data_IF_291409552854
#
_entry.id   IF_291409552854
#
_cell.length_a   1.000
_cell.length_b   1.000
_cell.length_c   1.000
_cell.angle_alpha   90.00
_cell.angle_beta   90.00
_cell.angle_gamma   90.00
#
_symmetry.space_group_name_H-M   'P 1'
#
loop_
_entity.id
_entity.type
_entity.pdbx_description
1 polymer ?
#
# COMPACT_ATOMS: atom_id res chain seq x y z
N UNK A 1 17.42 5.67 21.81
CA UNK A 1 15.99 5.86 21.93
C UNK A 1 15.16 4.15 22.60
N UNK A 2 15.15 5.10 24.01
CA UNK A 2 14.60 3.71 24.43
C UNK A 2 13.12 3.98 24.18
N UNK A 3 12.61 2.26 24.18
CA UNK A 3 11.21 2.18 23.65
C UNK A 3 10.41 2.55 24.96
N UNK A 4 9.86 2.90 25.87
CA UNK A 4 8.48 3.25 26.53
C UNK A 4 7.03 2.44 25.68
N UNK A 5 7.05 1.39 26.54
CA UNK A 5 5.90 0.50 25.19
C UNK A 5 4.31 0.47 26.99
N UNK A 6 3.44 1.28 26.43
CA UNK A 6 2.34 1.28 27.11
C UNK A 6 1.02 0.73 26.74
N UNK A 7 0.49 -0.45 27.20
CA UNK A 7 -0.42 -0.44 26.62
C UNK A 7 -2.14 -0.32 26.83
N UNK A 8 -2.80 0.32 25.82
CA UNK A 8 -4.20 0.66 26.48
C UNK A 8 -5.07 -0.38 26.49
N UNK A 9 -6.59 0.23 27.35
CA UNK A 9 -7.72 -0.35 27.62
C UNK A 9 -8.95 1.02 27.61
N UNK A 10 -9.67 0.84 26.63
CA UNK A 10 -11.06 2.21 26.52
C UNK A 10 -12.11 1.76 27.67
N UNK A 11 -11.54 3.05 29.06
CA UNK A 11 -12.17 4.02 29.57
C UNK A 11 -11.50 4.02 30.83
N UNK A 12 -9.69 4.23 30.82
CA UNK A 12 -9.48 4.96 31.58
C UNK A 12 -7.96 4.99 31.19
N UNK A 13 -6.85 6.11 31.32
CA UNK A 13 -5.87 5.76 30.98
C UNK A 13 -5.38 5.75 32.06
N UNK A 14 -4.79 5.06 32.35
CA UNK A 14 -4.15 4.66 33.52
C UNK A 14 -2.75 4.62 33.11
N UNK A 15 -1.71 5.55 33.59
CA UNK A 15 -0.19 5.42 33.48
C UNK A 15 0.06 4.75 34.26
N UNK A 16 0.99 3.17 33.93
CA UNK A 16 1.06 2.33 34.82
C UNK A 16 2.59 2.52 34.61
N UNK A 17 3.60 2.60 35.80
CA UNK A 17 4.79 2.53 36.16
C UNK A 17 5.03 1.67 36.93
N UNK A 18 5.17 0.28 36.16
CA UNK A 18 5.88 -0.73 36.91
C UNK A 18 7.32 -0.75 36.17
N UNK A 19 8.45 -0.73 37.03
CA UNK A 19 9.92 -0.82 37.46
C UNK A 19 10.26 -0.57 35.91
N UNK A 20 11.05 0.68 35.92
CA UNK A 20 11.70 1.04 34.99
C UNK A 20 13.35 0.51 35.02
N UNK A 21 13.26 -0.71 34.91
CA UNK A 21 14.79 -1.53 34.19
C UNK A 21 14.63 -0.67 32.53
N UNK A 22 15.82 -0.90 32.06
CA UNK A 22 16.00 -0.48 30.74
C UNK A 22 16.60 -1.16 29.81
N UNK A 23 14.82 -2.35 29.53
CA UNK A 23 15.20 -3.22 28.84
C UNK A 23 13.80 -2.90 27.82
N UNK A 24 14.08 -3.66 26.94
CA UNK A 24 13.26 -3.54 25.55
C UNK A 24 11.90 -3.96 25.99
N UNK A 25 10.38 -3.82 25.81
CA UNK A 25 9.46 -4.73 26.07
C UNK A 25 9.16 -5.70 25.50
N UNK A 26 9.56 -6.87 25.95
CA UNK A 26 9.00 -8.55 25.07
C UNK A 26 7.64 -8.46 25.53
N UNK A 27 7.48 -9.56 24.76
CA UNK A 27 5.73 -10.17 24.52
C UNK A 27 5.15 -10.51 25.84
N UNK A 28 6.27 -11.43 26.65
CA UNK A 28 6.30 -12.20 27.91
C UNK A 28 5.93 -10.99 29.37
N UNK A 29 6.70 -9.76 29.43
CA UNK A 29 6.20 -8.98 30.19
C UNK A 29 5.32 -7.70 29.67
N UNK A 30 4.80 -7.41 28.69
CA UNK A 30 3.45 -7.13 28.38
C UNK A 30 2.49 -8.11 28.56
N UNK A 31 2.34 -9.74 28.47
CA UNK A 31 0.91 -10.60 29.48
C UNK A 31 1.45 -10.29 30.59
N UNK A 32 2.23 -10.42 30.84
CA UNK A 32 2.36 -10.29 32.96
C UNK A 32 2.33 -8.99 33.39
N UNK A 33 2.68 -8.42 32.56
CA UNK A 33 2.74 -6.89 33.23
C UNK A 33 1.78 -5.92 32.95
N UNK A 34 1.11 -6.33 31.77
CA UNK A 34 0.03 -5.27 31.00
C UNK A 34 -1.31 -5.77 31.29
N UNK A 35 -1.00 -7.06 30.03
CA UNK A 35 -2.40 -7.40 29.99
C UNK A 35 -3.12 -8.02 31.06
N UNK A 36 -2.45 -9.06 31.79
CA UNK A 36 -3.30 -9.70 32.83
C UNK A 36 -3.10 -8.65 34.53
N UNK A 37 -3.08 -7.79 35.17
CA UNK A 37 -2.73 -6.66 36.12
C UNK A 37 -4.11 -5.96 35.51
N UNK A 38 -3.89 -5.48 34.15
CA UNK A 38 -4.68 -3.87 33.56
C UNK A 38 -5.40 -4.60 33.13
N UNK A 39 -5.20 -4.80 31.82
CA UNK A 39 -6.81 -4.99 30.73
C UNK A 39 -7.50 -5.60 31.07
N UNK A 40 -7.36 -7.20 31.55
CA UNK A 40 -8.70 -8.46 32.04
C UNK A 40 -9.57 -7.64 33.36
N UNK A 41 -8.75 -7.20 34.79
CA UNK A 41 -9.63 -6.79 35.43
C UNK A 41 -10.76 -5.27 34.71
N UNK A 42 -10.46 -4.59 33.53
CA UNK A 42 -10.46 -3.54 33.47
C UNK A 42 -12.02 -4.15 32.15
N UNK A 43 -11.26 -4.70 31.26
CA UNK A 43 -12.81 -5.99 30.41
C UNK A 43 -13.82 -6.32 31.15
N UNK A 44 -13.48 -6.68 32.63
CA UNK A 44 -14.39 -7.49 33.43
C UNK A 44 -15.62 -6.09 33.38
N UNK A 45 -15.22 -5.04 34.33
CA UNK A 45 -15.40 -4.50 34.55
C UNK A 45 -16.57 -3.50 33.65
N UNK A 46 -16.16 -3.55 32.66
CA UNK A 46 -16.99 -2.75 31.57
C UNK A 46 -17.72 -3.43 31.02
N UNK A 47 -17.36 -4.53 30.91
CA UNK A 47 -18.62 -5.79 30.46
C UNK A 47 -18.35 -6.30 28.96
N UNK A 48 -19.37 -6.45 28.41
CA UNK A 48 -19.57 -6.64 26.88
C UNK A 48 -19.70 -5.51 25.94
N UNK A 49 -18.97 -5.68 25.03
CA UNK A 49 -19.00 -4.40 24.10
C UNK A 49 -16.89 -3.77 24.50
N UNK A 50 -16.58 -4.31 25.36
CA UNK A 50 -14.86 -3.72 25.66
C UNK A 50 -14.58 -3.95 24.36
N UNK A 51 -13.30 -3.01 23.60
CA UNK A 51 -12.89 -3.42 22.66
C UNK A 51 -11.40 -3.03 22.76
N UNK A 52 -10.22 -3.93 22.89
CA UNK A 52 -9.30 -3.61 22.97
C UNK A 52 -8.48 -3.02 21.97
N UNK A 53 -7.70 -1.66 22.22
CA UNK A 53 -7.07 -1.01 20.93
C UNK A 53 -5.49 -1.29 21.29
N UNK A 54 -4.42 -1.96 20.60
CA UNK A 54 -3.24 -1.52 20.68
C UNK A 54 -2.58 -1.48 19.48
N UNK A 55 -1.28 -0.71 19.04
CA UNK A 55 -0.18 -0.53 17.87
C UNK A 55 0.41 -1.57 16.91
N UNK A 56 -0.19 -2.56 17.28
CA UNK A 56 0.34 -3.60 16.52
C UNK A 56 1.94 -3.35 16.62
N UNK A 57 2.25 -2.90 18.01
CA UNK A 57 4.11 -3.48 18.07
C UNK A 57 4.54 -5.14 18.00
N UNK A 58 5.75 -5.34 17.94
CA UNK A 58 6.28 -6.30 17.79
C UNK A 58 5.58 -7.52 19.16
N UNK A 59 5.66 -6.75 20.05
CA UNK A 59 5.07 -7.61 21.07
C UNK A 59 3.61 -7.61 21.57
N UNK A 60 2.74 -7.04 20.69
CA UNK A 60 1.02 -7.03 20.57
C UNK A 60 0.53 -8.27 19.85
N UNK A 61 1.49 -8.18 18.55
CA UNK A 61 1.60 -9.51 17.67
C UNK A 61 2.26 -10.76 17.98
N UNK A 62 2.69 -11.03 19.16
CA UNK A 62 3.34 -12.40 19.32
C UNK A 62 2.20 -13.64 19.90
N UNK A 63 2.40 -14.70 19.08
CA UNK A 63 1.21 -15.30 19.60
C UNK A 63 0.94 -15.75 20.85
N UNK A 64 2.06 -15.43 21.84
CA UNK A 64 1.92 -15.78 23.30
C UNK A 64 0.59 -14.24 24.28
N UNK A 65 0.84 -13.33 23.13
CA UNK A 65 -0.50 -12.41 23.48
C UNK A 65 -1.76 -12.56 22.84
N UNK A 66 -1.97 -12.72 21.80
CA UNK A 66 -3.02 -13.16 21.07
C UNK A 66 -3.73 -14.06 21.86
N UNK A 67 -2.76 -15.18 22.19
CA UNK A 67 -3.53 -16.39 22.86
C UNK A 67 -3.93 -16.03 23.96
N UNK A 68 -3.75 -15.09 24.38
CA UNK A 68 -4.45 -14.77 25.84
C UNK A 68 -5.05 -13.94 25.57
N UNK A 69 -5.55 -13.11 24.56
CA UNK A 69 -6.45 -12.52 24.40
C UNK A 69 -8.24 -13.15 24.37
N UNK A 70 -7.30 -13.95 22.99
CA UNK A 70 -8.29 -15.55 22.93
C UNK A 70 -9.08 -15.99 23.94
N UNK A 71 -7.75 -16.59 25.12
CA UNK A 71 -8.54 -17.15 26.32
C UNK A 71 -9.10 -16.23 27.73
N UNK A 72 -9.32 -15.23 27.32
CA UNK A 72 -9.99 -14.25 28.73
C UNK A 72 -10.97 -13.47 27.61
N UNK A 73 -11.49 -13.99 25.99
CA UNK A 73 -12.58 -13.60 25.54
C UNK A 73 -12.12 -11.57 25.26
N UNK A 74 -11.24 -11.24 25.16
CA UNK A 74 -11.44 -9.52 24.99
C UNK A 74 -10.59 -9.97 22.91
N UNK A 75 -11.61 -9.05 22.72
CA UNK A 75 -11.59 -8.94 21.24
C UNK A 75 -10.60 -7.32 21.27
N UNK A 76 -9.71 -7.86 20.18
CA UNK A 76 -8.72 -6.55 19.63
C UNK A 76 -9.05 -5.99 18.47
N UNK A 77 -9.54 -4.61 18.48
CA UNK A 77 -9.70 -3.46 17.32
C UNK A 77 -8.43 -3.91 16.31
N UNK A 78 -9.43 -4.26 14.95
CA UNK A 78 -8.29 -4.03 14.00
C UNK A 78 -7.62 -2.93 13.72
N UNK A 79 -6.43 -2.83 13.93
CA UNK A 79 -5.91 -1.24 14.04
C UNK A 79 -4.57 -1.55 12.97
N UNK A 80 -4.52 -0.37 12.06
CA UNK A 80 -3.51 -0.68 11.18
C UNK A 80 -1.78 -0.26 11.95
N UNK A 81 -1.13 -1.42 11.32
CA UNK A 81 0.58 -1.31 11.93
C UNK A 81 1.24 0.55 11.61
N UNK A 82 1.63 1.16 12.32
CA UNK A 82 2.17 2.05 12.48
C UNK A 82 1.38 3.07 11.86
N UNK A 83 0.67 3.22 12.92
CA UNK A 83 0.06 4.59 12.31
C UNK A 83 -0.37 5.89 13.51
N UNK A 84 1.21 6.14 13.87
CA UNK A 84 1.07 7.01 15.27
C UNK A 84 -0.18 8.18 15.55
N UNK A 85 -0.08 9.02 14.07
CA UNK A 85 -1.32 10.06 13.65
C UNK A 85 -2.74 9.97 13.97
N UNK A 86 -3.30 8.48 14.52
CA UNK A 86 -4.18 7.77 14.64
C UNK A 86 -4.67 7.77 16.36
N UNK A 87 -3.38 7.20 16.87
CA UNK A 87 -3.38 6.91 18.38
C UNK A 87 -3.57 7.93 18.62
N UNK A 88 -4.59 8.63 19.66
CA UNK A 88 -4.97 9.18 20.87
C UNK A 88 -3.83 10.01 21.50
N UNK A 89 -2.74 8.51 22.10
CA UNK A 89 -2.01 8.99 22.85
C UNK A 89 -0.78 9.99 22.65
N UNK A 90 -0.85 9.92 21.35
CA UNK A 90 0.51 10.78 20.63
C UNK A 90 -0.09 12.54 20.72
N UNK A 91 -1.66 12.83 20.69
CA UNK A 91 -1.74 13.94 21.37
C UNK A 91 -1.60 14.09 22.44
N UNK A 92 -1.81 13.56 23.11
CA UNK A 92 -1.58 13.78 24.94
C UNK A 92 -0.05 13.73 24.77
N UNK A 93 1.19 13.01 24.23
CA UNK A 93 2.48 13.12 24.26
C UNK A 93 2.76 14.31 24.02
N UNK A 94 2.36 15.12 23.02
CA UNK A 94 2.25 16.21 22.68
C UNK A 94 1.75 17.38 23.44
N UNK A 95 0.63 17.02 24.27
CA UNK A 95 0.67 18.19 25.36
C UNK A 95 1.33 17.55 26.04
N UNK A 96 1.82 16.95 26.29
CA UNK A 96 2.73 16.70 28.18
C UNK A 96 4.06 16.81 27.68
N UNK A 97 4.61 17.38 26.43
CA UNK A 97 6.23 17.26 25.26
C UNK A 97 5.81 18.74 25.58
N UNK A 98 4.69 19.97 25.03
CA UNK A 98 4.64 21.07 25.08
C UNK A 98 4.60 21.77 26.49
N UNK A 99 3.67 20.76 27.47
CA UNK A 99 3.84 21.37 28.90
C UNK A 99 4.89 21.67 29.24
N UNK A 100 6.06 20.51 29.60
CA UNK A 100 7.16 20.70 30.03
C UNK A 100 8.24 21.44 29.12
N UNK A 101 8.36 21.67 27.37
CA UNK A 101 9.09 23.10 27.17
C UNK A 101 8.24 23.94 27.44
N UNK A 102 7.18 24.30 28.31
CA UNK A 102 6.93 25.92 28.51
C UNK A 102 7.15 25.61 30.21
N UNK A 103 7.89 24.43 31.02
CA UNK A 103 7.93 24.71 32.31
C UNK A 103 9.34 25.96 32.62
N UNK A 104 9.34 26.63 33.78
CA UNK A 104 10.38 27.70 33.63
C UNK A 104 11.82 26.96 33.96
N UNK A 105 11.73 25.60 34.79
CA UNK A 105 12.88 24.98 34.57
C UNK A 105 12.96 23.48 33.72
N UNK A 106 14.17 23.82 33.10
CA UNK A 106 13.84 22.23 32.51
C UNK A 106 14.93 21.15 33.24
N UNK A 107 14.14 20.07 33.02
CA UNK A 107 15.00 18.99 33.91
C UNK A 107 16.14 18.63 33.38
N UNK A 108 17.07 18.25 34.19
CA UNK A 108 18.52 17.57 34.02
C UNK A 108 18.69 16.15 34.45
N UNK A 109 17.88 15.96 34.86
CA UNK A 109 17.73 14.21 35.52
C UNK A 109 16.65 13.94 34.88
N UNK A 110 17.14 12.33 34.37
CA UNK A 110 16.07 11.58 33.95
C UNK A 110 14.36 11.42 35.16
N UNK A 111 15.18 11.27 36.19
CA UNK A 111 14.27 11.17 37.50
C UNK A 111 13.69 12.72 37.82
N UNK A 112 14.04 13.49 37.04
CA UNK A 112 13.35 14.99 37.19
C UNK A 112 12.15 15.17 36.01
N UNK A 113 12.74 14.55 35.22
CA UNK A 113 11.66 14.43 34.10
C UNK A 113 10.73 13.93 34.33
N UNK A 114 10.94 12.12 35.11
CA UNK A 114 9.72 11.46 34.90
C UNK A 114 9.20 12.05 36.31
N UNK A 115 9.47 12.96 37.19
CA UNK A 115 8.67 13.43 38.15
C UNK A 115 7.43 14.74 37.45
N UNK A 116 8.22 15.43 36.67
CA UNK A 116 7.80 16.69 35.97
C UNK A 116 6.44 16.17 34.92
N UNK A 117 6.83 14.68 34.18
CA UNK A 117 6.27 13.80 33.85
C UNK A 117 4.56 13.81 33.88
N UNK A 118 4.48 13.21 35.32
CA UNK A 118 3.84 12.56 36.53
C UNK A 118 2.59 13.76 36.55
N UNK A 119 3.27 14.77 36.95
CA UNK A 119 3.02 15.87 37.77
C UNK A 119 1.68 16.70 36.34
N UNK A 120 2.45 17.00 34.84
CA UNK A 120 1.70 17.15 33.73
C UNK A 120 0.61 16.17 33.55
N UNK A 121 0.32 14.78 33.80
CA UNK A 121 0.09 14.06 33.59
C UNK A 121 -1.68 14.60 34.64
N UNK A 122 -0.64 14.46 35.77
CA UNK A 122 -2.45 14.54 36.95
C UNK A 122 -2.98 16.03 36.53
N UNK A 123 -2.08 17.22 35.92
CA UNK A 123 -2.98 18.29 35.50
C UNK A 123 -3.83 18.31 34.21
N UNK A 124 -3.60 17.36 33.76
CA UNK A 124 -5.00 16.66 31.87
C UNK A 124 -5.65 16.69 32.54
N UNK A 125 -6.96 17.72 32.37
CA UNK A 125 -8.39 17.27 32.36
C UNK A 125 -8.86 16.53 32.21
N UNK A 126 -9.59 15.47 32.31
CA UNK A 126 -10.13 14.15 31.80
C UNK A 126 -11.22 14.41 30.89
N UNK A 127 -11.49 15.70 31.02
CA UNK A 127 -12.48 15.87 29.87
C UNK A 127 -11.67 16.11 28.59
N UNK A 128 -10.64 16.22 28.42
CA UNK A 128 -9.42 16.47 27.28
C UNK A 128 -9.76 15.02 26.18
N UNK A 129 -9.21 13.70 27.73
CA UNK A 129 -9.32 12.91 27.30
C UNK A 129 -10.26 11.86 26.82
N UNK A 130 -11.62 12.76 27.19
CA UNK A 130 -12.91 12.14 26.50
C UNK A 130 -13.38 12.68 25.75
N UNK A 131 -12.84 13.77 24.96
CA UNK A 131 -12.84 14.65 23.52
C UNK A 131 -11.90 14.10 22.77
N UNK A 132 -10.92 13.37 23.19
CA UNK A 132 -9.86 12.66 22.34
C UNK A 132 -10.39 11.32 21.66
N UNK A 133 -11.12 10.78 22.96
CA UNK A 133 -11.90 9.56 23.14
C UNK A 133 -13.14 9.86 22.16
N UNK A 134 -14.17 10.86 22.15
CA UNK A 134 -14.60 11.13 21.41
C UNK A 134 -14.77 11.29 19.74
N UNK A 135 -13.71 11.46 19.57
CA UNK A 135 -13.36 12.13 18.04
C UNK A 135 -12.84 10.75 17.79
N UNK A 136 -12.41 9.33 18.24
CA UNK A 136 -12.02 8.70 17.50
C UNK A 136 -12.96 7.56 16.52
N UNK A 137 -14.38 7.24 16.75
CA UNK A 137 -14.75 6.86 15.59
C UNK A 137 -14.77 7.55 14.25
N UNK A 138 -14.81 8.95 13.92
CA UNK A 138 -14.53 9.66 13.02
C UNK A 138 -12.74 9.75 12.66
N UNK A 139 -12.25 9.75 13.78
CA UNK A 139 -10.77 9.55 13.02
C UNK A 139 -10.74 8.41 12.34
N UNK A 140 -11.17 7.00 12.49
CA UNK A 140 -11.02 5.86 12.20
C UNK A 140 -11.67 5.93 10.91
N UNK A 141 -13.53 6.60 10.95
CA UNK A 141 -14.09 6.73 9.90
C UNK A 141 -13.42 7.44 8.50
N UNK A 142 -12.46 8.52 8.66
CA UNK A 142 -11.70 9.02 7.55
C UNK A 142 -10.47 8.79 7.42
N UNK A 143 -9.75 7.13 7.60
CA UNK A 143 -8.72 6.75 7.26
C UNK A 143 -9.17 5.18 7.03
N UNK A 144 -10.47 4.76 6.95
CA UNK A 144 -11.05 4.26 6.38
C UNK A 144 -12.03 4.18 4.88
N UNK A 145 -11.08 4.76 4.13
CA UNK A 145 -11.31 4.99 2.71
C UNK A 145 -11.18 3.76 2.02
N UNK A 146 -11.93 4.13 0.87
CA UNK A 146 -12.39 3.13 -0.43
C UNK A 146 -11.31 2.69 -0.92
N UNK A 147 -10.88 1.62 -1.33
CA UNK A 147 -9.93 1.06 -2.24
C UNK A 147 -10.25 1.14 -3.76
N UNK A 148 -10.30 2.41 -4.09
CA UNK A 148 -11.08 3.20 -5.15
C UNK A 148 -9.54 4.49 -5.39
N UNK A 149 -9.31 3.84 -6.89
CA UNK A 149 -7.86 5.12 -6.80
C UNK A 149 -9.13 6.63 -7.05
N UNK A 150 -8.34 7.37 -6.71
CA UNK A 150 -8.75 8.73 -7.01
C UNK A 150 -10.06 9.02 -6.67
N UNK A 151 -10.72 8.47 -5.54
CA UNK A 151 -12.17 8.65 -5.48
C UNK A 151 -12.50 9.98 -5.35
N UNK A 152 -11.73 11.00 -4.60
CA UNK A 152 -11.86 12.16 -3.96
C UNK A 152 -12.13 13.33 -5.75
N UNK A 153 -11.42 12.90 -6.43
CA UNK A 153 -11.18 13.36 -7.91
C UNK A 153 -11.20 13.09 -9.21
N UNK A 154 -12.42 11.98 -9.19
CA UNK A 154 -13.76 11.36 -10.01
C UNK A 154 -14.67 11.28 -9.45
N UNK A 155 -15.84 10.92 -10.69
CA UNK A 155 -17.12 10.67 -9.96
C UNK A 155 -16.63 9.47 -9.54
N UNK A 156 -18.03 8.72 -8.69
CA UNK A 156 -17.85 7.30 -7.91
C UNK A 156 -17.68 6.23 -9.10
N UNK A 157 -18.56 6.39 -10.19
CA UNK A 157 -18.29 5.42 -11.58
C UNK A 157 -17.21 5.50 -11.76
N UNK A 158 -16.41 6.32 -12.33
CA UNK A 158 -14.75 6.46 -12.76
C UNK A 158 -14.00 5.79 -12.10
N UNK A 159 -14.01 6.29 -10.66
CA UNK A 159 -13.35 5.32 -9.52
C UNK A 159 -13.17 4.05 -9.21
N UNK A 160 -14.70 3.53 -9.64
CA UNK A 160 -14.97 2.31 -9.94
C UNK A 160 -14.30 1.57 -11.09
N UNK A 161 -14.86 1.92 -12.10
CA UNK A 161 -14.18 1.79 -13.10
C UNK A 161 -12.43 1.46 -13.70
N UNK A 162 -11.74 2.37 -12.68
CA UNK A 162 -10.45 2.31 -12.93
C UNK A 162 -9.59 1.59 -11.99
N UNK A 163 -10.52 1.33 -11.11
CA UNK A 163 -9.36 0.67 -9.69
C UNK A 163 -9.39 -0.16 -10.12
N UNK A 164 -7.88 -1.63 -9.76
CA UNK A 164 -7.73 -2.45 -9.91
C UNK A 164 -8.86 -3.98 -9.21
N UNK A 165 -8.93 -3.16 -8.33
CA UNK A 165 -10.17 -4.67 -7.21
C UNK A 165 -11.35 -4.47 -8.29
N UNK A 166 -11.92 -3.35 -8.22
CA UNK A 166 -13.32 -3.31 -8.87
C UNK A 166 -13.19 -3.81 -10.49
N UNK A 167 -12.43 -2.75 -10.85
CA UNK A 167 -12.26 -3.45 -12.65
C UNK A 167 -12.11 -5.11 -12.46
N UNK A 168 -11.34 -5.38 -11.78
CA UNK A 168 -11.18 -7.01 -12.34
C UNK A 168 -12.49 -7.84 -11.75
N UNK A 169 -13.16 -7.29 -10.42
CA UNK A 169 -14.17 -7.96 -10.12
C UNK A 169 -15.35 -7.94 -10.67
N UNK A 170 -15.78 -6.84 -10.88
CA UNK A 170 -17.02 -6.73 -12.37
C UNK A 170 -16.42 -7.71 -13.59
N UNK A 171 -15.34 -7.19 -14.02
CA UNK A 171 -14.88 -7.72 -14.96
C UNK A 171 -15.65 -6.65 -15.88
N UNK A 172 -14.79 -5.31 -15.96
CA UNK A 172 -15.35 -4.20 -16.72
C UNK A 172 -14.69 -4.07 -18.10
N UNK A 173 -13.73 -4.89 -18.65
CA UNK A 173 -14.10 -5.13 -20.30
C UNK A 173 -14.74 -5.62 -20.84
N UNK A 174 -15.63 -6.34 -20.16
CA UNK A 174 -16.88 -7.09 -20.64
C UNK A 174 -18.05 -6.69 -20.82
N UNK A 175 -19.24 -6.38 -21.77
CA UNK A 175 -20.44 -5.71 -21.56
C UNK A 175 -21.17 -6.16 -20.36
N UNK A 176 -21.00 -7.68 -19.60
CA UNK A 176 -22.08 -8.09 -18.82
C UNK A 176 -21.29 -7.82 -17.52
N UNK A 177 -19.87 -7.18 -17.63
CA UNK A 177 -19.81 -6.85 -16.21
C UNK A 177 -19.66 -5.25 -15.91
N UNK A 178 -20.22 -4.78 -17.12
CA UNK A 178 -20.59 -3.11 -16.60
C UNK A 178 -22.11 -3.44 -16.42
N UNK A 179 -23.14 -4.31 -17.30
CA UNK A 179 -24.03 -4.45 -16.62
C UNK A 179 -24.48 -4.70 -15.20
N UNK A 180 -23.88 -5.59 -14.61
CA UNK A 180 -23.27 -6.05 -13.13
C UNK A 180 -23.06 -4.97 -12.43
N UNK A 181 -22.20 -4.40 -12.63
CA UNK A 181 -21.80 -2.39 -11.79
C UNK A 181 -22.93 -1.94 -12.47
N UNK A 182 -23.86 -1.20 -12.97
CA UNK A 182 -25.18 -0.48 -12.97
C UNK A 182 -25.95 -1.40 -11.99
N UNK A 183 -26.69 -2.53 -12.18
CA UNK A 183 -26.91 -3.25 -11.34
C UNK A 183 -26.72 -3.38 -10.07
N UNK A 184 -25.12 -3.06 -9.68
CA UNK A 184 -24.90 -3.38 -8.18
C UNK A 184 -24.53 -1.57 -8.00
N UNK A 185 -24.09 -0.80 -8.46
CA UNK A 185 -24.78 0.69 -8.00
C UNK A 185 -25.96 0.98 -7.51
N UNK A 186 -26.92 0.32 -8.14
CA UNK A 186 -28.55 0.54 -7.86
C UNK A 186 -28.25 -0.22 -6.42
N UNK A 187 -27.66 -1.18 -6.01
CA UNK A 187 -27.86 -2.38 -5.06
C UNK A 187 -27.10 -2.18 -3.83
N UNK A 188 -26.23 -1.55 -3.94
CA UNK A 188 -25.01 -1.23 -3.70
C UNK A 188 -24.26 -1.83 -1.96
N UNK A 189 -24.27 -2.92 -2.10
CA UNK A 189 -23.95 -3.30 -0.66
C UNK A 189 -22.19 -4.06 -0.63
N UNK A 190 -21.29 -3.25 -0.45
CA UNK A 190 -20.06 -3.68 -0.92
C UNK A 190 -19.31 -4.02 0.75
N UNK A 191 -18.82 -5.07 1.10
CA UNK A 191 -18.20 -5.86 2.23
C UNK A 191 -16.66 -5.46 2.20
N UNK A 192 -15.99 -5.41 1.19
CA UNK A 192 -14.64 -5.17 0.70
C UNK A 192 -13.95 -4.22 0.12
N UNK A 193 -14.42 -3.27 0.24
CA UNK A 193 -13.56 -2.15 -0.25
C UNK A 193 -12.99 -1.02 0.40
N UNK A 194 -13.11 -1.66 1.74
CA UNK A 194 -12.56 -0.89 3.01
C UNK A 194 -11.06 -1.17 3.14
N UNK A 195 -10.34 0.13 2.60
CA UNK A 195 -8.89 0.14 3.14
C UNK A 195 -8.53 1.14 4.39
N UNK A 196 -7.50 0.69 5.11
CA UNK A 196 -6.69 1.84 6.12
C UNK A 196 -5.66 2.19 5.35
N UNK A 197 -5.99 3.57 5.51
CA UNK A 197 -4.90 4.54 4.80
C UNK A 197 -4.94 5.98 5.47
N UNK A 198 -4.07 7.08 4.87
CA UNK A 198 -4.16 8.04 5.40
C UNK A 198 -4.22 8.98 4.45
N UNK A 199 -4.91 10.45 5.33
CA UNK A 199 -5.56 11.51 4.24
C UNK A 199 -5.03 12.58 4.68
N UNK A 200 -4.57 13.74 4.24
CA UNK A 200 -3.98 14.98 4.42
C UNK A 200 -4.56 16.05 4.03
N UNK A 201 -5.34 16.82 5.23
CA UNK A 201 -5.74 18.00 4.55
C UNK A 201 -5.04 19.93 4.66
N UNK A 202 -5.16 19.80 3.27
CA UNK A 202 -3.95 21.54 2.98
C UNK A 202 -4.90 22.75 3.35
N UNK A 203 -6.38 22.21 2.75
CA UNK A 203 -7.10 23.44 2.99
C UNK A 203 -8.52 22.84 3.32
N UNK A 204 -9.56 23.77 3.69
CA UNK A 204 -11.39 23.13 3.48
C UNK A 204 -11.89 22.61 2.40
N UNK A 205 -11.10 22.49 1.38
CA UNK A 205 -11.50 22.02 -0.30
C UNK A 205 -9.86 20.73 -0.36
N UNK A 206 -9.01 21.40 -0.35
CA UNK A 206 -7.97 20.37 -0.56
C UNK A 206 -7.63 19.29 0.65
N UNK A 207 -8.35 17.96 0.04
CA UNK A 207 -8.09 16.76 0.80
C UNK A 207 -7.32 15.77 -0.40
N UNK A 208 -6.47 14.93 0.31
CA UNK A 208 -5.82 14.57 -0.86
C UNK A 208 -5.68 12.69 0.06
N UNK A 209 -5.81 11.50 -0.56
CA UNK A 209 -5.03 10.61 0.25
C UNK A 209 -4.01 9.93 -0.07
N UNK A 210 -2.66 9.20 0.60
CA UNK A 210 -2.04 8.97 0.80
C UNK A 210 -1.86 8.40 -0.55
N UNK A 211 -2.72 7.62 -1.11
CA UNK A 211 -3.10 6.78 -2.49
C UNK A 211 -2.68 7.67 -3.31
N UNK A 212 -3.65 8.45 -3.79
CA UNK A 212 -3.60 9.81 -4.57
C UNK A 212 -2.19 11.03 -4.48
N UNK A 213 -1.50 10.89 -3.68
CA UNK A 213 -0.48 11.59 -4.15
C UNK A 213 0.37 10.80 -4.55
N UNK A 214 0.56 9.12 -4.08
CA UNK A 214 1.47 8.60 -4.73
C UNK A 214 1.36 7.72 -6.45
N UNK A 215 0.39 7.74 -7.04
CA UNK A 215 0.05 7.89 -8.18
C UNK A 215 0.07 8.84 -9.33
N UNK A 216 -0.15 10.03 -8.09
CA UNK A 216 0.29 11.75 -9.03
C UNK A 216 1.45 11.61 -8.71
N UNK A 217 2.64 11.55 -8.37
CA UNK A 217 3.95 11.71 -7.97
C UNK A 217 4.34 10.81 -9.06
N UNK A 218 4.04 9.36 -9.05
CA UNK A 218 4.70 8.25 -9.97
C UNK A 218 4.01 8.87 -11.43
N UNK A 219 2.99 9.21 -11.39
CA UNK A 219 3.01 9.74 -13.16
C UNK A 219 3.84 11.29 -13.33
N UNK A 220 3.96 11.90 -12.55
CA UNK A 220 4.79 13.42 -12.70
C UNK A 220 6.65 12.92 -12.98
N UNK A 221 6.96 11.72 -12.43
CA UNK A 221 8.12 10.84 -12.33
C UNK A 221 8.37 10.12 -14.22
N UNK A 222 7.36 9.46 -14.32
CA UNK A 222 7.18 9.06 -15.59
C UNK A 222 6.58 9.80 -16.82
N UNK A 223 6.77 10.93 -16.44
CA UNK A 223 5.58 12.03 -17.77
C UNK A 223 6.32 11.39 -19.25
N UNK A 224 5.53 10.98 -20.47
CA UNK A 224 6.52 11.42 -21.62
C UNK A 224 6.03 12.27 -22.37
N UNK A 225 4.66 13.08 -22.10
CA UNK A 225 4.07 14.04 -23.08
C UNK A 225 5.18 15.21 -23.00
N UNK A 226 6.11 15.69 -22.39
CA UNK A 226 7.08 16.33 -22.81
C UNK A 226 8.58 16.17 -22.91
N UNK A 227 9.55 16.30 -23.89
CA UNK A 227 11.13 15.89 -23.93
C UNK A 227 11.88 16.18 -22.72
N UNK A 228 11.17 16.47 -21.70
CA UNK A 228 12.23 16.54 -20.24
C UNK A 228 13.04 15.85 -19.90
N UNK A 229 13.76 16.33 -19.74
CA UNK A 229 14.97 14.85 -19.15
C UNK A 229 14.37 14.05 -17.49
N UNK A 230 15.01 12.89 -17.48
CA UNK A 230 14.73 12.09 -16.43
C UNK A 230 14.70 12.58 -14.94
N UNK A 231 15.64 13.55 -14.94
CA UNK A 231 16.18 14.49 -14.08
C UNK A 231 15.05 15.55 -13.79
N UNK A 232 14.25 16.43 -14.49
CA UNK A 232 13.76 17.15 -14.49
C UNK A 232 12.46 16.82 -14.03
N UNK A 233 12.14 15.39 -14.32
CA UNK A 233 10.67 15.01 -14.04
C UNK A 233 10.72 14.41 -12.67
N UNK A 234 11.94 14.03 -11.60
CA UNK A 234 12.33 13.89 -11.03
C UNK A 234 12.16 14.97 -9.82
N UNK A 235 12.38 15.78 -10.55
CA UNK A 235 12.61 17.36 -9.49
C UNK A 235 10.95 17.67 -9.61
N UNK A 236 10.51 17.16 -10.76
CA UNK A 236 8.63 17.64 -10.06
C UNK A 236 8.18 16.96 -9.68
N UNK A 237 8.05 15.75 -9.52
CA UNK A 237 7.72 14.74 -8.97
C UNK A 237 7.82 15.47 -7.19
N UNK A 238 9.42 15.54 -7.14
CA UNK A 238 9.67 15.93 -5.64
C UNK A 238 8.72 17.10 -5.30
N UNK A 239 8.97 18.21 -6.13
CA UNK A 239 7.92 19.22 -6.01
C UNK A 239 6.85 19.04 -5.27
N UNK A 240 6.32 18.22 -5.96
CA UNK A 240 4.90 18.09 -5.91
C UNK A 240 4.03 17.63 -4.47
N UNK A 241 5.33 16.67 -4.04
CA UNK A 241 5.00 16.72 -2.13
C UNK A 241 5.03 17.94 -1.41
N UNK A 242 5.73 18.80 -2.17
CA UNK A 242 5.91 20.46 -1.06
C UNK A 242 3.94 20.97 -1.13
N UNK A 243 3.41 21.42 0.13
CA UNK A 243 2.53 21.82 0.62
C UNK A 243 2.08 23.09 -0.32
N UNK A 244 3.56 23.60 -0.69
CA UNK A 244 3.37 24.78 -1.56
C UNK A 244 3.18 25.19 -2.75
N UNK A 245 3.03 23.69 -3.54
CA UNK A 245 2.86 23.72 -4.87
C UNK A 245 1.98 22.76 -5.03
N UNK A 246 0.26 22.79 -4.77
CA UNK A 246 -0.53 22.41 -5.17
C UNK A 246 -1.12 22.07 -6.79
N UNK A 247 -0.28 23.09 -7.58
CA UNK A 247 -0.63 22.89 -8.92
C UNK A 247 0.02 21.87 -9.62
N UNK A 248 0.99 21.33 -9.52
CA UNK A 248 1.87 20.42 -9.91
C UNK A 248 1.37 19.40 -9.29
N UNK A 249 0.92 19.13 -8.16
CA UNK A 249 0.16 18.13 -7.64
C UNK A 249 -1.40 17.50 -8.12
N UNK A 250 -1.84 18.63 -8.88
CA UNK A 250 -3.04 18.75 -9.43
C UNK A 250 -2.94 18.70 -10.81
N UNK A 251 -1.91 18.56 -11.44
CA UNK A 251 -1.29 18.24 -13.01
C UNK A 251 -1.17 16.79 -12.90
N UNK A 252 -0.41 16.45 -11.85
CA UNK A 252 -0.02 14.88 -11.78
C UNK A 252 -1.13 14.16 -11.46
N UNK A 253 -2.12 14.69 -10.67
CA UNK A 253 -3.32 13.74 -10.51
C UNK A 253 -3.95 13.78 -11.92
N UNK A 254 -4.05 14.62 -12.83
CA UNK A 254 -4.50 14.47 -14.24
C UNK A 254 -3.86 13.65 -15.13
N UNK A 255 -2.26 13.54 -15.23
CA UNK A 255 -1.55 12.42 -15.94
C UNK A 255 -1.82 11.30 -14.95
N UNK A 256 -2.25 11.24 -13.88
CA UNK A 256 -2.37 9.85 -13.42
C UNK A 256 -3.76 9.26 -14.08
N UNK A 257 -4.61 9.97 -13.98
CA UNK A 257 -6.00 9.84 -14.35
C UNK A 257 -5.65 9.27 -15.92
N UNK A 258 -5.35 9.77 -16.75
CA UNK A 258 -4.79 9.45 -18.18
C UNK A 258 -3.98 8.13 -18.14
N UNK A 259 -3.03 8.05 -17.45
CA UNK A 259 -2.18 6.36 -17.08
C UNK A 259 -3.32 5.97 -16.98
N UNK A 260 -3.94 6.12 -15.65
CA UNK A 260 -4.78 4.52 -15.45
C UNK A 260 -5.64 4.05 -16.46
N UNK A 261 -6.61 5.35 -17.24
CA UNK A 261 -7.48 4.57 -18.28
C UNK A 261 -6.56 3.71 -19.34
N UNK A 262 -5.55 4.41 -19.55
CA UNK A 262 -4.66 3.86 -21.11
C UNK A 262 -4.58 2.57 -20.22
N UNK A 263 -4.27 2.31 -18.94
CA UNK A 263 -3.94 0.80 -18.63
C UNK A 263 -5.21 -0.38 -18.43
N UNK A 264 -6.03 0.62 -18.47
CA UNK A 264 -7.52 -0.37 -18.34
C UNK A 264 -7.89 -0.77 -19.97
N UNK A 265 -8.08 0.03 -20.81
CA UNK A 265 -7.97 -0.06 -22.28
C UNK A 265 -7.14 -1.01 -22.76
N UNK A 266 -5.51 -0.89 -22.27
CA UNK A 266 -4.37 -2.10 -22.95
C UNK A 266 -5.09 -3.15 -22.41
N UNK A 267 -5.46 -3.66 -21.05
CA UNK A 267 -5.76 -4.52 -20.74
C UNK A 267 -7.14 -5.12 -21.09
N UNK A 268 -8.00 -4.33 -21.13
CA UNK A 268 -9.47 -4.69 -22.31
C UNK A 268 -8.86 -5.58 -23.64
N UNK A 269 -8.27 -4.43 -24.57
CA UNK A 269 -7.59 -4.91 -26.01
C UNK A 269 -6.96 -6.68 -25.45
N UNK A 270 -5.74 -6.36 -24.81
CA UNK A 270 -5.47 -7.56 -24.45
C UNK A 270 -5.94 -9.13 -23.83
N UNK A 271 -7.30 -8.80 -23.55
CA UNK A 271 -8.12 -9.82 -22.77
C UNK A 271 -9.10 -10.28 -23.98
N UNK A 272 -9.43 -9.32 -24.58
CA UNK A 272 -10.94 -9.26 -25.71
C UNK A 272 -9.77 -10.37 -26.90
N UNK A 273 -8.87 -9.83 -27.62
CA UNK A 273 -8.37 -10.22 -28.31
C UNK A 273 -7.45 -11.45 -27.99
N UNK A 274 -7.33 -11.93 -27.04
CA UNK A 274 -6.65 -13.06 -26.13
C UNK A 274 -5.17 -13.06 -26.91
N UNK A 275 -4.53 -11.89 -26.70
CA UNK A 275 -2.96 -11.98 -26.67
C UNK A 275 -2.21 -12.74 -25.71
N UNK A 276 -2.72 -12.85 -25.01
CA UNK A 276 -2.22 -13.64 -23.59
C UNK A 276 -1.80 -15.05 -23.92
N UNK A 277 -0.71 -15.49 -24.23
CA UNK A 277 -0.81 -16.98 -24.63
C UNK A 277 0.72 -17.63 -23.55
N UNK A 278 -0.25 -18.59 -23.12
CA UNK A 278 0.65 -19.93 -22.28
C UNK A 278 1.32 -20.76 -23.22
N UNK A 279 3.00 -20.33 -22.63
CA UNK A 279 4.02 -20.81 -23.44
C UNK A 279 4.52 -22.36 -22.30
N UNK A 280 3.66 -23.27 -21.32
CA UNK A 280 3.44 -24.32 -20.97
C UNK A 280 4.28 -23.52 -19.12
N UNK A 281 5.49 -23.13 -19.01
CA UNK A 281 5.66 -22.53 -17.89
C UNK A 281 5.32 -21.03 -17.46
N UNK A 282 4.68 -20.54 -18.18
CA UNK A 282 4.54 -19.08 -17.58
C UNK A 282 3.86 -18.69 -18.85
N UNK A 283 2.99 -17.21 -18.63
CA UNK A 283 2.15 -16.57 -19.37
C UNK A 283 3.21 -15.46 -20.38
N UNK A 284 2.63 -15.42 -21.75
CA UNK A 284 3.21 -14.53 -22.22
C UNK A 284 2.79 -13.77 -22.72
N UNK A 285 3.08 -12.48 -23.30
CA UNK A 285 1.94 -11.09 -23.50
C UNK A 285 2.83 -10.41 -23.93
N UNK A 286 2.88 -9.42 -25.35
CA UNK A 286 3.54 -8.98 -26.11
C UNK A 286 2.56 -7.76 -26.70
N UNK A 287 3.13 -6.65 -26.25
CA UNK A 287 2.58 -5.19 -26.60
C UNK A 287 3.13 -4.77 -28.26
N UNK A 288 2.50 -4.92 -28.84
CA UNK A 288 2.80 -3.86 -30.47
C UNK A 288 3.26 -2.33 -30.68
N UNK A 289 4.37 -1.95 -31.35
CA UNK A 289 4.09 -0.72 -31.33
C UNK A 289 3.01 0.19 -32.17
N UNK A 290 1.98 -0.47 -32.55
CA UNK A 290 0.80 -0.16 -33.00
C UNK A 290 -0.76 -0.02 -32.11
N UNK A 291 -0.18 -0.19 -30.64
CA UNK A 291 -1.28 -0.23 -29.79
C UNK A 291 -0.80 1.27 -29.01
N UNK A 292 -2.05 1.31 -28.68
CA UNK A 292 -2.46 3.28 -28.17
C UNK A 292 -1.61 2.89 -26.81
N UNK A 293 -1.07 3.96 -26.83
CA UNK A 293 -0.46 4.43 -25.51
C UNK A 293 0.65 3.76 -25.39
N UNK A 294 1.32 3.17 -26.30
CA UNK A 294 2.61 2.23 -25.95
C UNK A 294 3.70 2.68 -25.50
N UNK A 295 3.82 4.22 -25.78
CA UNK A 295 4.88 5.18 -24.86
C UNK A 295 5.07 5.12 -23.60
N UNK A 296 3.72 4.94 -23.20
CA UNK A 296 3.35 5.03 -21.39
C UNK A 296 3.98 3.96 -20.97
N UNK A 297 3.99 2.78 -21.97
CA UNK A 297 4.30 1.19 -21.03
C UNK A 297 5.87 1.38 -21.45
N UNK A 298 6.71 2.10 -22.61
CA UNK A 298 8.16 2.26 -22.52
C UNK A 298 8.84 2.22 -21.37
N UNK A 299 8.00 2.84 -19.72
CA UNK A 299 8.48 3.07 -19.00
C UNK A 299 8.62 2.08 -17.40
N UNK A 300 9.44 1.75 -17.08
CA UNK A 300 9.23 0.59 -15.74
C UNK A 300 8.17 0.58 -14.76
N UNK A 301 7.51 1.76 -14.22
CA UNK A 301 6.88 1.75 -13.31
C UNK A 301 5.46 1.49 -13.70
N UNK A 302 5.39 2.45 -15.02
CA UNK A 302 3.58 1.95 -15.77
C UNK A 302 3.66 0.54 -16.59
N UNK A 303 4.34 -0.45 -16.94
CA UNK A 303 4.99 -1.26 -17.27
C UNK A 303 4.69 -2.30 -15.93
N UNK A 304 5.43 -2.27 -15.00
CA UNK A 304 4.64 -2.70 -13.78
C UNK A 304 3.11 -2.94 -13.29
N UNK A 305 2.82 -2.13 -13.19
CA UNK A 305 1.80 -1.62 -13.03
C UNK A 305 0.28 -2.38 -13.79
N UNK A 306 0.76 -1.78 -15.29
CA UNK A 306 -0.15 -2.44 -16.66
C UNK A 306 -0.20 -4.06 -16.12
N UNK A 307 1.35 -4.52 -15.98
CA UNK A 307 1.88 -6.37 -15.67
C UNK A 307 0.56 -6.66 -14.68
N UNK A 308 0.68 -6.20 -13.44
CA UNK A 308 -0.06 -6.67 -12.34
C UNK A 308 -1.47 -6.54 -12.85
N UNK A 309 -1.81 -5.06 -13.31
CA UNK A 309 -3.24 -5.32 -13.72
C UNK A 309 -3.92 -6.43 -14.63
N UNK A 310 -3.14 -6.98 -16.23
CA UNK A 310 -3.37 -7.39 -16.49
C UNK A 310 -3.48 -9.17 -16.12
N UNK A 311 -2.72 -9.44 -15.28
CA UNK A 311 -2.47 -10.86 -14.35
C UNK A 311 -3.55 -10.59 -13.65
N UNK A 312 -3.95 -10.16 -12.68
CA UNK A 312 -5.09 -9.79 -12.02
C UNK A 312 -6.69 -10.10 -12.80
N UNK A 313 -6.75 -9.40 -13.73
CA UNK A 313 -8.07 -9.42 -14.56
C UNK A 313 -7.71 -10.90 -15.51
N UNK A 314 -6.65 -11.10 -16.62
CA UNK A 314 -6.32 -13.03 -16.59
C UNK A 314 -7.37 -13.38 -15.90
N UNK A 315 -6.19 -13.88 -14.71
CA UNK A 315 -6.76 -14.75 -13.72
C UNK A 315 -8.19 -14.84 -12.95
N UNK A 316 -9.04 -13.82 -13.20
CA UNK A 316 -10.20 -13.75 -13.08
C UNK A 316 -11.21 -14.33 -14.37
N UNK A 317 -10.36 -14.02 -15.48
CA UNK A 317 -11.87 -14.06 -16.55
C UNK A 317 -11.46 -15.64 -17.02
N UNK A 318 -9.88 -16.42 -16.54
CA UNK A 318 -9.45 -17.50 -17.44
C UNK A 318 -10.21 -18.50 -16.63
N UNK A 319 -11.22 -19.27 -17.49
CA UNK A 319 -11.39 -20.52 -16.77
C UNK A 319 -10.54 -21.95 -16.51
N UNK A 320 -9.39 -21.26 -16.81
CA UNK A 320 -8.19 -22.93 -16.71
C UNK A 320 -7.64 -22.61 -15.38
N UNK A 321 -7.64 -23.54 -15.04
CA UNK A 321 -7.05 -23.54 -13.22
C UNK A 321 -5.61 -23.50 -13.05
N UNK A 322 -5.09 -24.29 -14.05
CA UNK A 322 -3.42 -24.13 -14.06
C UNK A 322 -2.88 -22.72 -14.89
N UNK A 323 -3.56 -22.01 -15.63
CA UNK A 323 -3.19 -20.84 -16.48
C UNK A 323 -3.30 -19.81 -14.92
N UNK A 324 -4.14 -19.80 -13.48
CA UNK A 324 -4.14 -18.97 -12.79
C UNK A 324 -3.07 -19.04 -11.70
N UNK A 325 -2.14 -19.84 -11.87
CA UNK A 325 -1.24 -20.38 -11.08
C UNK A 325 0.19 -20.23 -12.00
N UNK A 326 0.21 -19.46 -13.36
CA UNK A 326 1.27 -19.16 -13.79
C UNK A 326 1.73 -17.93 -13.72
N UNK A 327 3.26 -17.22 -13.96
CA UNK A 327 3.61 -16.26 -13.93
C UNK A 327 3.27 -15.36 -14.92
N UNK A 328 3.62 -14.61 -14.99
CA UNK A 328 3.01 -13.70 -16.26
C UNK A 328 4.69 -12.95 -16.95
N UNK A 329 5.14 -12.80 -17.89
CA UNK A 329 5.86 -12.15 -18.84
C UNK A 329 5.30 -11.44 -19.49
N UNK A 330 5.86 -9.89 -19.14
CA UNK A 330 5.14 -9.36 -20.28
C UNK A 330 6.38 -8.42 -21.46
N UNK A 331 6.32 -8.29 -22.68
CA UNK A 331 6.93 -7.34 -23.46
C UNK A 331 6.67 -6.19 -24.16
N UNK A 332 7.02 -4.99 -23.87
CA UNK A 332 6.68 -3.93 -24.65
C UNK A 332 8.35 -3.25 -25.51
N UNK A 333 7.86 -2.31 -26.58
CA UNK A 333 8.60 -1.80 -27.48
C UNK A 333 8.93 -0.30 -26.41
N UNK A 334 10.79 -0.54 -26.43
CA UNK A 334 11.56 0.94 -25.79
C UNK A 334 11.61 1.81 -26.54
N UNK A 335 12.63 1.23 -27.63
CA UNK A 335 13.27 2.23 -28.72
C UNK A 335 13.16 1.54 -29.87
N UNK A 336 12.41 2.04 -30.87
CA UNK A 336 12.03 1.42 -31.90
C UNK A 336 13.35 1.47 -32.81
N UNK A 337 14.51 2.72 -32.45
CA UNK A 337 14.95 2.87 -33.78
C UNK A 337 17.05 2.24 -33.49
N UNK A 338 16.36 1.82 -31.81
CA UNK A 338 17.32 0.98 -31.18
C UNK A 338 17.18 -0.43 -31.28
N UNK A 339 16.07 -0.96 -31.89
CA UNK A 339 15.47 -1.81 -31.90
C UNK A 339 15.53 -2.46 -30.38
N UNK A 340 15.33 -1.62 -29.19
CA UNK A 340 14.95 -2.29 -28.00
C UNK A 340 13.79 -2.51 -27.99
N UNK A 341 13.38 -3.76 -26.75
CA UNK A 341 12.32 -4.28 -25.85
C UNK A 341 12.28 -4.33 -24.15
N UNK A 342 11.95 -3.48 -23.66
CA UNK A 342 11.85 -3.96 -22.32
C UNK A 342 10.76 -5.22 -22.03
N UNK A 343 11.54 -5.75 -21.01
CA UNK A 343 10.95 -7.52 -20.86
C UNK A 343 10.87 -7.18 -19.29
N UNK A 344 9.17 -8.13 -18.75
CA UNK A 344 9.31 -7.92 -17.38
C UNK A 344 8.30 -9.27 -16.86
N UNK A 345 9.25 -9.88 -16.10
CA UNK A 345 8.74 -11.32 -15.45
C UNK A 345 7.96 -10.59 -13.90
N UNK A 346 6.58 -11.00 -13.78
CA UNK A 346 5.77 -11.22 -12.34
C UNK A 346 5.82 -12.15 -11.72
N UNK A 347 5.57 -13.01 -10.10
CA UNK A 347 5.15 -13.91 -9.90
C UNK A 347 3.63 -13.87 -9.74
N UNK A 348 3.10 -15.29 -9.70
CA UNK A 348 1.47 -15.67 -10.12
C UNK A 348 0.81 -14.81 -8.73
N UNK A 349 -0.11 -14.43 -8.70
CA UNK A 349 -1.00 -13.89 -8.20
C UNK A 349 -1.36 -14.61 -6.86
N UNK A 350 -1.17 -14.78 -5.96
CA UNK A 350 -1.55 -15.04 -4.70
C UNK A 350 -2.06 -14.07 -3.13
N UNK A 351 -2.69 -14.51 -2.58
CA UNK A 351 -3.75 -13.92 -1.79
C UNK A 351 -2.62 -13.23 -0.57
N UNK A 352 -1.73 -14.25 0.12
CA UNK A 352 -0.40 -14.23 0.84
C UNK A 352 0.94 -13.78 0.13
N UNK A 353 1.28 -12.36 -0.03
CA UNK A 353 2.27 -11.86 -0.79
C UNK A 353 3.50 -11.77 -0.59
N UNK A 354 4.05 -13.59 -0.27
CA UNK A 354 5.51 -13.58 0.00
C UNK A 354 6.39 -14.34 -1.04
N UNK A 355 5.68 -14.40 -1.96
CA UNK A 355 6.84 -14.87 -3.05
C UNK A 355 7.78 -14.37 -3.35
N UNK A 356 9.11 -14.59 -3.18
CA UNK A 356 9.80 -13.99 -4.03
C UNK A 356 10.09 -13.99 -5.48
N UNK A 357 10.29 -12.90 -5.79
CA UNK A 357 10.06 -12.40 -7.52
C UNK A 357 11.57 -13.44 -8.00
N UNK A 358 11.24 -14.86 -8.82
CA UNK A 358 12.45 -15.52 -9.13
C UNK A 358 12.97 -15.31 -10.60
N UNK A 359 12.57 -14.28 -11.38
CA UNK A 359 12.38 -13.77 -12.91
C UNK A 359 14.02 -13.44 -13.14
N UNK A 360 14.35 -12.47 -12.22
CA UNK A 360 15.78 -12.12 -12.63
C UNK A 360 17.11 -12.86 -12.39
N UNK A 361 16.80 -13.95 -11.85
CA UNK A 361 18.00 -14.94 -11.83
C UNK A 361 18.01 -15.84 -12.92
N UNK A 362 16.41 -16.13 -13.26
CA UNK A 362 16.17 -16.75 -14.64
C UNK A 362 16.57 -16.11 -15.99
N UNK A 363 16.38 -14.78 -16.42
CA UNK A 363 16.85 -14.15 -17.28
C UNK A 363 18.12 -13.99 -17.13
N UNK A 364 18.82 -13.66 -16.22
CA UNK A 364 20.30 -13.78 -16.33
C UNK A 364 20.82 -15.15 -17.30
N UNK A 365 20.75 -16.34 -16.26
CA UNK A 365 20.97 -17.26 -17.05
C UNK A 365 20.67 -17.38 -18.10
N UNK A 366 19.25 -17.41 -18.98
CA UNK A 366 19.02 -17.46 -20.33
C UNK A 366 19.89 -16.46 -21.12
N UNK A 367 20.16 -15.22 -20.34
CA UNK A 367 20.77 -14.47 -21.07
C UNK A 367 22.35 -14.85 -21.47
N UNK A 368 22.75 -15.33 -20.32
CA UNK A 368 24.40 -16.38 -20.75
C UNK A 368 24.26 -17.46 -21.46
N UNK A 369 22.95 -17.94 -21.98
CA UNK A 369 22.76 -19.57 -22.13
C UNK A 369 22.80 -19.28 -23.96
N UNK A 370 22.27 -18.44 -24.19
CA UNK A 370 21.68 -17.23 -25.55
C UNK A 370 22.86 -16.47 -25.72
N UNK A 371 23.98 -16.08 -24.83
CA UNK A 371 24.86 -15.11 -26.03
C UNK A 371 23.83 -13.70 -26.07
N UNK A 372 22.73 -13.69 -25.17
CA UNK A 372 21.73 -12.49 -25.66
C UNK A 372 22.30 -11.41 -25.15
N UNK A 373 21.83 -10.28 -26.01
CA UNK A 373 22.36 -9.19 -25.59
C UNK A 373 21.50 -8.63 -24.19
N UNK A 374 21.83 -8.37 -23.62
CA UNK A 374 20.48 -7.84 -22.36
C UNK A 374 21.25 -6.44 -21.31
N UNK A 375 20.21 -5.91 -20.90
CA UNK A 375 21.04 -4.74 -19.88
C UNK A 375 20.32 -4.93 -18.97
N UNK A 376 20.51 -5.11 -17.65
CA UNK A 376 19.71 -5.05 -16.18
C UNK A 376 20.33 -4.11 -14.70
N UNK A 377 20.26 -2.65 -15.47
CA UNK A 377 20.87 -1.59 -14.68
C UNK A 377 19.37 -1.33 -13.72
N UNK A 378 18.38 -1.70 -13.71
CA UNK A 378 17.56 -1.33 -13.13
C UNK A 378 17.73 -1.59 -11.12
N UNK A 379 17.85 -0.56 -10.81
CA UNK A 379 17.94 -0.64 -8.80
C UNK A 379 17.08 -1.41 -8.16
N UNK A 380 15.35 -1.35 -9.05
CA UNK A 380 14.68 -2.05 -8.72
C UNK A 380 14.28 -3.60 -8.90
N UNK A 381 14.69 -4.79 -8.37
CA UNK A 381 13.96 -5.85 -8.74
C UNK A 381 14.68 -6.41 -10.17
N UNK A 382 15.86 -7.66 -9.95
CA UNK A 382 16.08 -8.70 -10.65
C UNK A 382 14.94 -9.20 -12.11
N UNK A 383 13.89 -8.62 -12.33
CA UNK A 383 12.75 -8.98 -12.97
C UNK A 383 12.54 -8.02 -14.44
N UNK A 384 13.19 -6.94 -14.31
CA UNK A 384 13.20 -5.81 -15.33
C UNK A 384 14.37 -6.39 -16.48
N UNK A 385 14.38 -6.22 -17.82
CA UNK A 385 15.34 -6.55 -18.48
C UNK A 385 14.85 -5.52 -19.61
N UNK A 386 16.52 -5.27 -20.22
CA UNK A 386 16.46 -4.62 -21.74
C UNK A 386 16.83 -5.44 -22.51
N UNK A 387 16.34 -5.66 -23.85
CA UNK A 387 16.37 -7.18 -24.58
C UNK A 387 16.64 -6.62 -26.09
N UNK A 388 17.85 -6.96 -27.09
CA UNK A 388 17.61 -6.55 -28.28
C UNK A 388 16.15 -7.34 -29.13
N UNK A 389 15.47 -6.91 -29.77
CA UNK A 389 14.87 -7.16 -30.69
C UNK A 389 14.86 -8.60 -31.09
N UNK A 390 15.98 -8.93 -31.92
CA UNK A 390 16.86 -9.60 -32.57
C UNK A 390 16.43 -11.05 -31.77
N UNK A 391 16.99 -10.61 -30.51
CA UNK A 391 17.42 -12.19 -29.27
C UNK A 391 16.14 -12.41 -29.19
N UNK A 392 15.00 -12.08 -28.82
CA UNK A 392 13.79 -12.53 -28.50
C UNK A 392 13.98 -13.84 -28.08
N UNK A 393 13.46 -14.10 -29.64
CA UNK A 393 13.24 -15.74 -29.65
C UNK A 393 13.96 -16.67 -28.89
N UNK A 394 15.09 -16.53 -29.42
CA UNK A 394 16.22 -17.19 -28.39
C UNK A 394 16.24 -17.43 -27.44
N UNK A 395 16.01 -15.99 -26.86
CA UNK A 395 15.70 -15.30 -25.29
C UNK A 395 14.78 -16.42 -24.79
N UNK A 396 14.06 -16.36 -25.36
CA UNK A 396 12.50 -17.07 -24.65
C UNK A 396 12.19 -18.77 -24.33
N UNK A 397 12.70 -18.75 -25.78
CA UNK A 397 12.99 -20.55 -25.80
C UNK A 397 13.89 -20.81 -25.07
N UNK A 398 15.00 -20.61 -24.47
CA UNK A 398 16.08 -20.69 -23.77
C UNK A 398 15.18 -20.67 -21.87
N UNK A 399 14.45 -19.53 -22.23
CA UNK A 399 13.60 -19.13 -20.70
C UNK A 399 12.76 -20.53 -20.58
N UNK A 400 11.76 -20.79 -21.68
CA UNK A 400 11.00 -21.94 -21.47
C UNK A 400 11.57 -23.18 -21.37
N UNK A 401 13.14 -23.63 -21.70
CA UNK A 401 13.86 -24.94 -20.97
C UNK A 401 13.99 -24.65 -19.60
N UNK A 402 14.26 -23.25 -18.76
CA UNK A 402 15.16 -23.05 -17.96
C UNK A 402 13.99 -23.40 -16.69
N UNK A 403 12.48 -22.96 -17.14
CA UNK A 403 11.34 -22.91 -15.94
C UNK A 403 10.71 -23.56 -16.10
N UNK A 404 10.57 -25.14 -17.47
CA UNK A 404 10.11 -25.93 -17.64
C UNK A 404 10.54 -27.25 -16.43
#
# INVERSE_FOLDING_TARGET
>A
MTGLAVGQSWCGVAFLWGAAQPSILTAIRYRDEILRPLVRPYAGAVGPGFLLMQDNARPHVAGVCQQFLQEEGIDAMDWPASSPDLNPIEHIWDIMSRSIHQRHVAPQTVQELADALVQVWEEIPQETIRHLIRSMPRRCRECLSLRLALYQHWSLYESICNSSYTSCNFKLWSMHGQKKLQEFLADMGMKDIRIQTFGVHFSFKNRFLANDVVHAAAALLENTEKDESLGDNFIKALDCLSRSNLECLHGGIDLAKKKLMAIQQTVASCICTNLILSQGPFLYCYLLEGTPDVKLFSKPMALTLLCKYLLKAFVRSTRNKRCKLLPLIIAAPMDVEKGTVIVMGIPPESETSDKKNLFGRAFEKAAESTSSRTFHDHFDTSSIIELKMEDRTKFLDALITLLS
#
